data_IF_009066662748
#
_entry.id   IF_009066662748
#
_cell.length_a   1.000
_cell.length_b   1.000
_cell.length_c   1.000
_cell.angle_alpha   90.00
_cell.angle_beta   90.00
_cell.angle_gamma   90.00
#
_symmetry.space_group_name_H-M   'P 1'
#
loop_
_entity.id
_entity.type
_entity.pdbx_description
1 polymer ?
#
# COMPACT_ATOMS: atom_id res chain seq x y z
N UNK A 1 8.78 -7.44 0.60
CA UNK A 1 7.13 -6.41 0.31
C UNK A 1 7.02 -6.29 -1.05
N UNK A 2 6.58 -6.45 -2.09
CA UNK A 2 6.83 -6.35 -3.31
C UNK A 2 5.16 -5.39 -3.59
N UNK A 3 5.34 -4.57 -4.30
CA UNK A 3 3.61 -3.64 -5.10
C UNK A 3 3.94 -4.07 -6.02
N UNK A 4 2.82 -4.51 -6.50
CA UNK A 4 2.25 -5.03 -7.74
C UNK A 4 0.48 -3.70 -7.66
N UNK A 5 1.03 -3.15 -9.09
CA UNK A 5 -0.23 -2.26 -9.79
C UNK A 5 -0.84 -2.61 -11.27
N UNK A 6 -2.13 -2.83 -11.05
CA UNK A 6 -2.74 -3.44 -12.15
C UNK A 6 -3.47 -2.42 -12.70
N UNK A 7 -3.49 -2.06 -14.18
CA UNK A 7 -4.44 -0.89 -14.72
C UNK A 7 -5.01 -1.53 -15.79
N UNK A 8 -5.95 -1.26 -15.89
CA UNK A 8 -7.18 -1.78 -16.82
C UNK A 8 -7.83 -0.72 -17.14
N UNK A 9 -7.97 0.18 -18.67
CA UNK A 9 -9.13 0.69 -18.74
C UNK A 9 -10.35 0.08 -18.41
N UNK A 10 -10.89 -0.47 -18.62
CA UNK A 10 -11.78 -2.07 -18.57
C UNK A 10 -12.41 -1.87 -17.29
N UNK A 11 -12.15 -1.08 -15.95
CA UNK A 11 -11.91 -1.28 -14.90
C UNK A 11 -13.54 0.02 -14.49
N UNK A 12 -13.33 0.64 -15.03
CA UNK A 12 -15.03 1.83 -15.24
C UNK A 12 -15.40 0.86 -15.58
N UNK A 13 -16.42 1.05 -14.28
CA UNK A 13 -17.94 0.79 -14.15
C UNK A 13 -17.99 -0.58 -14.62
N UNK A 14 -17.09 -1.70 -14.80
CA UNK A 14 -17.23 -2.81 -14.81
C UNK A 14 -17.35 -3.78 -13.54
N UNK A 15 -18.14 -4.69 -13.25
CA UNK A 15 -18.40 -5.64 -12.08
C UNK A 15 -17.04 -6.60 -12.41
N UNK A 16 -17.22 -7.29 -11.51
CA UNK A 16 -16.02 -8.07 -11.16
C UNK A 16 -14.59 -8.26 -11.90
N UNK A 17 -13.91 -7.05 -12.42
CA UNK A 17 -12.15 -6.90 -12.10
C UNK A 17 -11.79 -7.64 -11.29
N UNK A 18 -12.17 -6.83 -9.33
CA UNK A 18 -11.07 -7.20 -8.70
C UNK A 18 -11.46 -8.48 -8.38
N UNK A 19 -12.94 -9.16 -8.33
CA UNK A 19 -12.71 -10.40 -8.22
C UNK A 19 -11.90 -11.65 -8.96
N UNK A 20 -11.84 -11.26 -10.03
CA UNK A 20 -10.91 -12.09 -11.12
C UNK A 20 -9.42 -11.57 -10.47
N UNK A 21 -8.83 -10.08 -10.34
CA UNK A 21 -7.27 -10.43 -9.56
C UNK A 21 -7.62 -10.79 -8.40
N UNK A 22 -8.85 -10.95 -7.10
CA UNK A 22 -8.05 -11.82 -6.15
C UNK A 22 -8.24 -13.33 -6.83
N UNK A 23 -8.83 -13.83 -7.45
CA UNK A 23 -9.04 -15.10 -7.35
C UNK A 23 -7.69 -15.72 -8.42
N UNK A 24 -7.16 -15.07 -8.80
CA UNK A 24 -5.18 -15.27 -9.08
C UNK A 24 -4.50 -15.35 -8.32
N UNK A 25 -5.11 -14.40 -7.20
CA UNK A 25 -3.57 -14.59 -5.94
C UNK A 25 -4.04 -15.75 -5.13
N UNK A 26 -5.33 -16.13 -4.92
CA UNK A 26 -5.72 -17.37 -4.20
C UNK A 26 -5.28 -18.61 -4.95
N UNK A 27 -5.37 -18.82 -6.44
CA UNK A 27 -4.84 -19.72 -7.46
C UNK A 27 -3.73 -20.13 -6.52
N UNK A 28 -2.96 -18.49 -6.09
CA UNK A 28 -1.42 -19.42 -6.09
C UNK A 28 -1.39 -19.11 -4.87
N UNK A 29 -1.89 -18.97 -3.45
CA UNK A 29 -1.92 -19.13 -2.18
C UNK A 29 -1.12 -17.89 -2.00
N UNK A 30 -1.53 -16.83 -2.46
CA UNK A 30 -0.38 -15.59 -2.29
C UNK A 30 -1.29 -14.88 -1.41
N UNK A 31 -0.84 -14.48 -0.63
CA UNK A 31 -1.69 -13.69 0.34
C UNK A 31 -1.35 -12.10 -0.29
N UNK A 32 -2.05 -11.12 0.33
CA UNK A 32 -2.27 -9.82 0.00
C UNK A 32 -2.33 -9.09 0.96
N UNK A 33 -1.46 -8.22 1.36
CA UNK A 33 -1.44 -7.11 2.64
C UNK A 33 -2.14 -5.76 2.61
N UNK A 34 -1.45 -4.71 1.78
CA UNK A 34 -2.33 -3.55 1.55
C UNK A 34 -3.01 -3.70 0.16
N UNK A 35 -3.79 -2.64 -0.35
CA UNK A 35 -4.63 -2.55 -1.15
C UNK A 35 -5.40 -1.35 -1.42
N UNK A 36 -4.76 -0.28 -1.96
CA UNK A 36 -5.32 1.04 -2.89
C UNK A 36 -6.04 0.92 -4.02
N UNK A 37 -6.86 1.55 -4.41
CA UNK A 37 -7.62 1.48 -5.79
C UNK A 37 -8.09 3.05 -6.27
N UNK A 38 -8.32 3.13 -7.42
CA UNK A 38 -8.12 4.60 -8.35
C UNK A 38 -9.44 3.80 -9.53
N UNK A 39 -10.09 4.84 -10.02
CA UNK A 39 -10.86 4.18 -11.01
C UNK A 39 -10.36 3.52 -11.99
N UNK A 40 -9.30 3.53 -12.46
CA UNK A 40 -8.81 2.63 -13.51
C UNK A 40 -7.98 1.60 -13.29
N UNK A 41 -7.40 1.47 -11.72
CA UNK A 41 -6.08 0.75 -11.50
C UNK A 41 -6.36 0.13 -9.85
N UNK A 42 -5.80 -1.06 -9.39
CA UNK A 42 -5.66 -1.30 -8.29
C UNK A 42 -4.14 -1.20 -7.85
N UNK A 43 -3.92 -0.99 -6.95
CA UNK A 43 -2.05 -1.44 -6.27
C UNK A 43 -2.64 -2.27 -5.15
N UNK A 44 -2.22 -3.29 -4.74
CA UNK A 44 -1.45 -4.43 -3.93
C UNK A 44 -0.26 -4.85 -3.61
N UNK A 45 -0.20 -4.97 -2.15
CA UNK A 45 1.06 -6.03 -1.74
C UNK A 45 1.18 -7.03 -1.63
N UNK A 46 2.43 -7.92 -1.70
CA UNK A 46 2.26 -9.09 -1.66
C UNK A 46 4.07 -9.15 -0.50
N UNK A 47 4.15 -10.44 0.22
CA UNK A 47 5.71 -10.87 1.10
C UNK A 47 6.34 -11.98 0.43
N UNK A 48 5.17 -12.95 -0.09
CA UNK A 48 6.05 -13.87 -0.73
C UNK A 48 5.46 -14.05 -2.01
N UNK A 49 6.87 -13.75 -2.87
CA UNK A 49 7.19 -13.74 -4.24
C UNK A 49 7.27 -14.69 -5.18
N UNK A 50 7.48 -16.28 -4.54
CA UNK A 50 7.63 -17.31 -5.03
C UNK A 50 6.83 -17.77 -6.43
N UNK A 51 5.24 -17.22 -6.47
CA UNK A 51 4.31 -17.43 -7.79
C UNK A 51 4.48 -15.97 -8.36
N UNK A 52 5.00 -15.05 -8.19
CA UNK A 52 4.86 -13.62 -8.71
C UNK A 52 5.01 -13.53 -10.38
N UNK A 53 6.01 -14.32 -10.59
CA UNK A 53 6.25 -14.59 -12.21
C UNK A 53 4.79 -14.90 -13.25
N UNK A 54 4.43 -16.22 -12.54
CA UNK A 54 2.93 -16.56 -12.81
C UNK A 54 1.50 -15.95 -12.95
N UNK A 55 1.92 -14.94 -11.44
CA UNK A 55 0.58 -14.32 -11.34
C UNK A 55 0.60 -13.16 -12.31
N UNK A 56 1.82 -12.74 -12.84
CA UNK A 56 2.13 -11.61 -13.54
C UNK A 56 1.21 -12.00 -14.62
N UNK A 57 1.90 -13.07 -15.16
CA UNK A 57 1.32 -13.47 -16.68
C UNK A 57 -0.16 -13.71 -16.65
N UNK A 58 -0.76 -14.15 -16.11
CA UNK A 58 -2.10 -14.49 -15.38
C UNK A 58 -2.86 -12.92 -15.28
N UNK A 59 -2.67 -12.15 -15.25
CA UNK A 59 -3.04 -10.77 -14.43
C UNK A 59 -2.59 -10.12 -16.42
N UNK A 60 -1.92 -9.85 -16.76
CA UNK A 60 -1.44 -9.46 -17.94
C UNK A 60 -2.20 -9.65 -19.10
N UNK A 61 -2.71 -11.15 -18.88
CA UNK A 61 -4.04 -11.32 -19.76
C UNK A 61 -5.10 -10.12 -20.21
N UNK A 62 -5.21 -9.37 -19.46
CA UNK A 62 -6.48 -8.26 -19.60
C UNK A 62 -6.28 -6.94 -18.62
N UNK A 63 -4.66 -6.85 -18.16
CA UNK A 63 -4.75 -5.62 -17.75
C UNK A 63 -3.05 -5.33 -17.85
N UNK A 64 -2.39 -4.00 -17.47
CA UNK A 64 -0.99 -3.84 -17.56
C UNK A 64 -0.76 -3.67 -16.32
N UNK A 65 0.64 -5.14 -15.70
CA UNK A 65 0.81 -5.35 -14.47
C UNK A 65 2.74 -3.91 -14.47
N UNK A 66 2.96 -3.40 -13.62
CA UNK A 66 3.66 -2.94 -12.77
C UNK A 66 4.18 -3.12 -11.56
N UNK A 67 5.32 -3.73 -11.19
CA UNK A 67 6.47 -4.82 -10.25
C UNK A 67 7.32 -3.67 -9.19
N UNK A 68 6.39 -3.25 -8.60
CA UNK A 68 8.14 -2.71 -7.47
C UNK A 68 8.53 -3.28 -6.18
N UNK A 69 9.32 -3.64 -6.51
CA UNK A 69 10.46 -4.29 -5.28
C UNK A 69 10.77 -3.49 -4.52
N UNK A 70 11.08 -4.39 -3.21
CA UNK A 70 12.04 -3.23 -2.10
C UNK A 70 11.32 -2.49 -1.44
N UNK A 71 10.02 -2.34 -1.24
CA UNK A 71 9.17 -2.04 -0.41
C UNK A 71 9.29 -2.33 1.19
N UNK A 72 8.82 -1.21 1.47
CA UNK A 72 8.96 -1.44 3.14
C UNK A 72 7.19 -1.13 3.91
N UNK A 73 6.72 -1.71 4.46
CA UNK A 73 5.44 -0.90 5.33
C UNK A 73 5.93 -0.76 6.20
N UNK A 74 5.52 0.97 6.92
CA UNK A 74 5.88 1.45 8.05
C UNK A 74 4.00 1.57 8.94
N UNK A 75 3.89 1.03 9.45
CA UNK A 75 2.70 0.98 10.84
C UNK A 75 2.62 2.64 11.68
N UNK A 76 1.89 3.52 11.67
CA UNK A 76 1.48 3.82 13.00
C UNK A 76 0.63 3.07 13.49
N UNK A 77 0.46 2.64 14.59
CA UNK A 77 -0.43 2.03 15.68
C UNK A 77 -0.88 2.44 16.93
N UNK A 78 -2.14 2.65 16.84
CA UNK A 78 -2.85 3.42 18.45
C UNK A 78 -3.83 3.07 18.48
N UNK A 79 -4.23 4.05 19.50
CA UNK A 79 -6.05 4.17 19.67
C UNK A 79 -6.44 5.18 19.30
N UNK A 80 -7.67 4.71 18.22
CA UNK A 80 -8.40 6.04 17.20
C UNK A 80 -7.22 6.57 16.53
N UNK A 81 -6.36 6.34 16.13
CA UNK A 81 -5.38 7.15 15.50
C UNK A 81 -5.55 7.91 13.93
N UNK A 82 -6.87 6.98 13.25
CA UNK A 82 -7.30 7.79 12.29
C UNK A 82 -8.14 8.70 12.65
N UNK A 83 -9.05 9.38 13.64
CA UNK A 83 -9.91 9.90 14.67
C UNK A 83 -9.06 10.75 15.47
N UNK A 84 -7.36 10.70 15.27
CA UNK A 84 -6.95 11.61 16.04
C UNK A 84 -6.92 12.74 15.11
N UNK A 85 -7.61 14.40 16.33
CA UNK A 85 -6.90 15.60 15.51
C UNK A 85 -5.84 15.90 15.06
N UNK A 86 -4.60 15.73 15.43
CA UNK A 86 -3.06 15.02 15.15
C UNK A 86 -2.52 14.39 13.89
N UNK A 87 -3.66 13.83 13.72
CA UNK A 87 -3.36 12.54 12.33
C UNK A 87 -3.00 13.29 11.61
N UNK A 88 -3.12 14.12 10.84
CA UNK A 88 -2.47 15.19 9.93
C UNK A 88 -1.27 15.57 9.63
N UNK A 89 -1.02 15.31 10.86
CA UNK A 89 1.09 15.44 11.30
C UNK A 89 1.30 14.77 10.60
N UNK A 90 1.01 13.03 10.62
CA UNK A 90 1.60 11.79 10.07
C UNK A 90 1.92 12.20 8.17
N UNK A 91 1.03 13.22 7.82
CA UNK A 91 1.18 13.14 6.34
C UNK A 91 2.32 14.25 5.75
N UNK A 92 2.36 15.02 7.24
CA UNK A 92 4.15 16.20 6.80
C UNK A 92 5.21 14.79 6.46
N UNK A 93 5.26 13.34 6.27
CA UNK A 93 6.53 13.04 6.05
C UNK A 93 6.22 12.74 4.30
N UNK A 94 5.37 13.21 3.54
CA UNK A 94 5.12 13.28 2.48
C UNK A 94 6.19 14.25 1.51
N UNK A 95 6.44 15.30 1.94
CA UNK A 95 7.72 16.28 1.73
C UNK A 95 8.84 15.93 2.06
N UNK A 96 8.80 14.72 2.41
CA UNK A 96 10.71 14.25 2.90
C UNK A 96 10.92 13.32 2.08
N UNK A 97 9.87 12.28 1.81
CA UNK A 97 10.01 11.04 1.02
C UNK A 97 8.70 10.76 0.50
N UNK A 98 9.34 10.04 -0.76
CA UNK A 98 8.22 9.57 -2.60
C UNK A 98 7.21 8.30 -1.24
N UNK A 99 6.26 8.58 -0.62
CA UNK A 99 5.27 7.46 -0.41
C UNK A 99 4.47 7.07 -1.69
N UNK A 100 4.97 5.52 -1.60
CA UNK A 100 4.21 5.11 -2.78
C UNK A 100 2.29 4.84 -2.68
N UNK A 101 2.07 4.06 -1.28
CA UNK A 101 1.14 3.99 -1.31
C UNK A 101 0.39 4.14 0.75
N UNK A 102 -0.37 4.64 0.51
CA UNK A 102 -1.09 5.08 1.88
C UNK A 102 -2.03 3.94 2.69
N UNK A 103 -2.52 3.60 3.76
CA UNK A 103 -3.50 2.63 3.86
C UNK A 103 -3.78 3.55 5.37
N UNK A 104 -5.00 4.13 5.15
CA UNK A 104 -5.77 5.35 6.34
C UNK A 104 -7.63 4.95 6.01
N UNK A 105 -8.31 4.33 7.05
CA UNK A 105 -10.05 4.05 7.62
C UNK A 105 -9.98 2.69 7.09
N UNK A 106 -9.08 1.75 6.76
CA UNK A 106 -9.38 0.37 7.17
C UNK A 106 -9.74 0.13 8.64
N UNK A 107 -8.79 0.77 9.24
CA UNK A 107 -8.93 0.72 11.30
C UNK A 107 -8.46 1.63 11.66
N UNK A 108 -9.54 1.81 12.65
CA UNK A 108 -9.57 2.84 13.56
C UNK A 108 -7.92 3.17 14.30
N UNK A 109 -7.40 1.99 14.17
CA UNK A 109 -5.98 2.05 15.34
C UNK A 109 -4.92 2.06 14.70
N UNK A 110 -4.68 1.95 12.53
CA UNK A 110 -3.89 1.99 12.20
C UNK A 110 -3.62 2.41 10.91
N UNK A 111 -2.41 3.27 10.50
CA UNK A 111 -2.28 3.48 9.43
C UNK A 111 -1.33 3.33 9.07
N UNK A 112 -0.71 2.33 7.76
CA UNK A 112 0.25 2.15 6.85
C UNK A 112 0.81 2.96 5.73
N UNK A 113 1.51 3.50 5.69
CA UNK A 113 2.91 3.86 4.53
C UNK A 113 3.49 2.65 3.78
N UNK A 114 3.44 3.01 2.46
CA UNK A 114 4.61 1.49 2.00
C UNK A 114 5.42 3.33 1.07
N UNK A 115 6.56 3.36 1.72
CA UNK A 115 7.67 3.65 1.23
C UNK A 115 8.98 2.45 0.37
N UNK A 116 9.85 3.12 -0.09
CA UNK A 116 10.96 2.51 -1.12
C UNK A 116 11.68 1.77 0.47
N UNK A 117 12.38 0.38 0.47
CA UNK A 117 13.31 -0.29 1.20
C UNK A 117 14.25 0.90 1.96
N UNK A 118 15.39 1.97 0.92
CA UNK A 118 16.44 2.50 1.12
C UNK A 118 15.51 3.93 2.34
N UNK A 119 14.26 4.15 1.67
CA UNK A 119 13.69 5.45 2.74
C UNK A 119 13.41 4.98 4.15
N UNK A 120 13.27 3.88 4.22
CA UNK A 120 12.73 3.41 5.53
C UNK A 120 13.08 4.09 6.88
N UNK A 121 14.68 4.10 7.17
CA UNK A 121 15.36 4.93 8.46
C UNK A 121 15.00 6.37 7.97
N UNK A 122 14.72 6.71 7.06
CA UNK A 122 14.01 8.36 6.87
C UNK A 122 12.73 8.42 7.33
N UNK A 123 11.76 7.47 6.66
CA UNK A 123 10.50 7.39 7.22
C UNK A 123 10.29 7.10 8.67
N UNK A 124 11.10 6.24 9.31
CA UNK A 124 10.84 6.26 10.65
C UNK A 124 11.31 7.15 11.24
N UNK A 125 12.35 8.15 11.15
CA UNK A 125 12.69 9.67 11.37
C UNK A 125 11.90 10.42 11.77
N UNK A 126 11.53 10.69 10.31
CA UNK A 126 10.30 11.93 10.16
C UNK A 126 8.94 11.69 10.48
N UNK A 127 8.43 10.42 10.78
CA UNK A 127 7.16 9.90 12.26
C UNK A 127 7.51 10.69 13.12
N UNK A 128 8.45 9.91 13.60
CA UNK A 128 9.04 9.96 15.40
C UNK A 128 8.79 11.64 15.57
N UNK A 129 9.53 12.43 14.39
CA UNK A 129 9.72 13.56 14.82
C UNK A 129 8.11 14.52 14.52
N UNK A 130 7.58 14.57 14.01
CA UNK A 130 5.98 15.15 13.46
C UNK A 130 5.20 14.88 14.64
N UNK A 131 5.22 13.21 14.60
CA UNK A 131 3.72 12.68 15.97
C UNK A 131 4.14 13.13 17.40
N UNK A 132 5.44 12.72 17.44
CA UNK A 132 6.24 12.38 19.16
C UNK A 132 6.74 13.69 19.35
N UNK A 133 7.74 13.99 18.56
CA UNK A 133 8.58 14.98 19.36
C UNK A 133 8.13 16.42 19.63
N UNK A 134 7.06 16.54 18.93
CA UNK A 134 5.89 18.22 19.26
C UNK A 134 5.46 17.70 20.35
N UNK A 135 5.39 16.75 21.11
CA UNK A 135 4.77 16.43 22.53
C UNK A 135 5.07 16.95 23.95
N UNK A 136 6.74 17.24 23.46
CA UNK A 136 7.85 17.50 24.57
C UNK A 136 7.91 19.00 24.66
N UNK A 137 7.14 20.19 24.42
CA UNK A 137 7.26 21.65 24.35
C UNK A 137 5.90 21.97 25.54
#
# INVERSE_FOLDING_TARGET
ITAIKIKSARMLLAHGFLKKVFEIFEKYETSIDMITTSEVAVSLTIDDYKNLDSIVEELEKFSTVEIDKQQSIVCLVGHLVVRHHETHRLFKVLQDISVRMISYGGSNNNISLLVNTNDKITALKCLNRYIFDSVTA
#
